data_IF_964826733816
#
_entry.id   IF_964826733816
#
_cell.length_a   1.000
_cell.length_b   1.000
_cell.length_c   1.000
_cell.angle_alpha   90.00
_cell.angle_beta   90.00
_cell.angle_gamma   90.00
#
_symmetry.space_group_name_H-M   'P 1'
#
loop_
_entity.id
_entity.type
_entity.pdbx_description
1 polymer ?
#
# COMPACT_ATOMS: atom_id res chain seq x y z
N UNK A 1 -30.34 -11.76 3.35
CA UNK A 1 -28.98 -12.36 2.71
C UNK A 1 -27.92 -11.70 3.43
N UNK A 2 -27.17 -10.77 2.88
CA UNK A 2 -26.29 -10.06 3.71
C UNK A 2 -26.42 -9.60 4.60
N UNK A 3 -27.28 -8.72 4.68
CA UNK A 3 -27.18 -7.67 5.88
C UNK A 3 -27.59 -9.00 6.97
N UNK A 4 -28.15 -9.53 7.20
CA UNK A 4 -28.53 -10.15 8.25
C UNK A 4 -27.48 -10.79 8.70
N UNK A 5 -26.42 -11.40 8.31
CA UNK A 5 -24.78 -11.68 8.71
C UNK A 5 -24.01 -10.87 9.37
N UNK A 6 -24.30 -9.22 8.77
CA UNK A 6 -23.55 -8.10 9.51
C UNK A 6 -24.67 -7.58 11.09
N UNK A 7 -25.85 -7.81 10.76
CA UNK A 7 -26.67 -7.52 11.79
C UNK A 7 -26.47 -7.17 13.12
N UNK A 8 -25.73 -8.82 13.86
CA UNK A 8 -25.51 -8.69 15.08
C UNK A 8 -24.18 -7.73 15.52
N UNK A 9 -23.63 -6.98 14.46
CA UNK A 9 -22.19 -6.40 14.91
C UNK A 9 -22.77 -5.19 14.89
N UNK A 10 -23.63 -4.47 13.91
CA UNK A 10 -24.86 -3.25 13.76
C UNK A 10 -25.41 -3.06 15.06
N UNK A 11 -26.11 -4.29 15.50
CA UNK A 11 -26.39 -3.87 17.13
C UNK A 11 -26.26 -3.68 18.14
N UNK A 12 -25.06 -4.16 17.85
CA UNK A 12 -23.99 -3.93 19.21
C UNK A 12 -23.03 -2.30 18.71
N UNK A 13 -23.75 -1.65 17.41
CA UNK A 13 -22.79 -0.59 17.11
C UNK A 13 -21.80 -0.51 16.62
N UNK A 14 -21.02 -1.84 16.32
CA UNK A 14 -19.59 -2.14 16.08
C UNK A 14 -19.30 -1.43 14.39
N UNK A 15 -20.64 -1.96 13.96
CA UNK A 15 -20.20 -0.92 12.24
C UNK A 15 -21.76 -0.29 12.15
N UNK A 16 -21.94 0.61 10.76
CA UNK A 16 -22.96 0.67 10.48
C UNK A 16 -23.24 0.22 9.00
N UNK A 17 -24.30 0.19 8.44
CA UNK A 17 -24.57 -0.92 7.25
C UNK A 17 -25.40 -0.08 6.27
N UNK A 18 -25.25 0.12 5.30
CA UNK A 18 -26.03 0.63 4.18
C UNK A 18 -25.75 0.42 2.52
N UNK A 19 -26.99 0.59 1.94
CA UNK A 19 -26.54 -0.10 0.63
C UNK A 19 -27.52 1.03 -0.13
N UNK A 20 -27.20 0.46 -1.80
CA UNK A 20 -27.57 0.77 -3.14
C UNK A 20 -28.22 -0.25 -3.95
N UNK A 21 -28.28 0.12 -4.97
CA UNK A 21 -28.46 -1.35 -6.20
C UNK A 21 -27.31 -1.81 -6.61
N UNK A 22 -26.12 -1.42 -6.33
CA UNK A 22 -25.04 -1.94 -6.81
C UNK A 22 -23.63 -2.29 -5.52
N UNK A 23 -24.27 -1.89 -4.74
CA UNK A 23 -23.10 -1.90 -3.44
C UNK A 23 -23.75 -2.45 -2.22
N UNK A 24 -23.25 -3.29 -1.10
CA UNK A 24 -23.61 -3.37 0.01
C UNK A 24 -22.32 -2.24 1.04
N UNK A 25 -22.36 -1.74 1.46
CA UNK A 25 -21.58 -0.75 2.23
C UNK A 25 -21.29 -1.11 4.09
N UNK A 26 -20.10 -0.84 4.64
CA UNK A 26 -20.30 -1.37 5.68
C UNK A 26 -19.15 -0.27 6.38
N UNK A 27 -19.62 0.49 7.30
CA UNK A 27 -18.79 1.36 8.00
C UNK A 27 -18.34 0.83 9.39
N UNK A 28 -17.33 0.89 9.93
CA UNK A 28 -16.68 0.48 10.94
C UNK A 28 -15.36 1.67 11.19
N UNK A 29 -14.68 1.37 12.69
CA UNK A 29 -13.67 1.87 13.11
C UNK A 29 -12.58 1.25 13.16
N UNK A 30 -12.45 -0.20 12.48
CA UNK A 30 -11.18 -0.93 12.24
C UNK A 30 -10.67 -1.14 13.36
N UNK A 31 -11.72 -1.51 14.70
CA UNK A 31 -11.21 -2.01 15.65
C UNK A 31 -12.14 -3.33 16.04
N UNK A 32 -11.25 -3.98 16.33
CA UNK A 32 -12.29 -5.64 16.92
C UNK A 32 -12.36 -5.72 18.23
N UNK A 33 -13.82 -6.47 18.72
CA UNK A 33 -14.11 -6.81 19.65
C UNK A 33 -13.47 -8.36 20.36
N UNK A 34 -12.58 -8.21 20.10
CA UNK A 34 -11.90 -9.89 20.48
C UNK A 34 -10.36 -9.26 21.09
N UNK A 35 -9.85 -10.46 21.63
CA UNK A 35 -8.96 -10.45 22.40
C UNK A 35 -7.49 -9.65 21.09
N UNK A 36 -6.37 -9.08 21.32
CA UNK A 36 -5.68 -8.53 20.09
C UNK A 36 -4.56 -8.91 20.56
N UNK A 37 -3.80 -8.67 19.45
CA UNK A 37 -2.21 -8.85 19.30
C UNK A 37 -1.14 -9.90 20.40
N UNK A 38 -1.88 -10.47 21.02
CA UNK A 38 -1.78 -11.48 21.62
C UNK A 38 -1.03 -12.85 20.75
N UNK A 39 -0.17 -14.00 21.01
CA UNK A 39 0.74 -14.75 20.38
C UNK A 39 1.39 -14.16 19.18
N UNK A 40 1.35 -12.90 18.76
CA UNK A 40 2.56 -12.45 17.95
C UNK A 40 4.09 -12.63 18.01
N UNK A 41 4.51 -13.13 17.15
CA UNK A 41 5.95 -13.77 17.27
C UNK A 41 7.36 -13.05 16.62
N UNK A 42 6.34 -12.18 15.27
CA UNK A 42 7.48 -11.64 14.58
C UNK A 42 6.52 -10.44 14.39
N UNK A 43 7.03 -9.68 15.38
CA UNK A 43 6.03 -8.39 15.50
C UNK A 43 6.97 -7.03 14.59
N UNK A 44 5.95 -6.71 14.12
CA UNK A 44 6.24 -5.52 13.01
C UNK A 44 6.08 -4.02 13.97
N UNK A 45 6.33 -4.12 15.38
CA UNK A 45 6.27 -2.41 15.87
C UNK A 45 5.09 -1.68 15.47
N UNK A 46 3.67 -2.59 14.82
CA UNK A 46 3.00 -1.67 14.77
C UNK A 46 1.67 -2.03 15.46
N UNK A 47 0.53 -0.71 16.30
CA UNK A 47 -0.46 -1.09 17.08
C UNK A 47 -1.53 -0.96 16.91
N UNK A 48 -2.96 -1.31 17.29
CA UNK A 48 -4.12 -1.19 16.88
C UNK A 48 -4.59 0.24 17.32
N UNK A 49 -4.84 0.95 16.26
CA UNK A 49 -5.35 2.23 16.07
C UNK A 49 -6.94 2.67 15.35
N UNK A 50 -8.00 3.01 16.04
CA UNK A 50 -8.77 3.19 14.99
C UNK A 50 -8.83 4.16 13.74
N UNK A 51 -9.83 3.31 13.13
CA UNK A 51 -9.71 3.77 11.11
C UNK A 51 -10.72 4.43 11.14
N UNK A 52 -10.83 5.54 9.66
CA UNK A 52 -12.15 5.85 9.45
C UNK A 52 -12.75 5.49 8.31
N UNK A 53 -13.09 4.08 8.37
CA UNK A 53 -13.92 3.67 7.52
C UNK A 53 -15.46 3.88 7.58
N UNK A 54 -15.82 5.09 6.62
CA UNK A 54 -17.14 5.90 6.61
C UNK A 54 -17.18 6.78 5.88
N UNK A 55 -18.64 6.82 5.12
CA UNK A 55 -18.78 7.99 4.25
C UNK A 55 -18.54 7.29 3.01
N UNK A 56 -17.82 8.10 1.78
CA UNK A 56 -16.54 8.00 0.78
C UNK A 56 -15.88 6.92 1.25
N UNK A 57 -15.40 6.69 2.43
CA UNK A 57 -14.30 5.54 2.94
C UNK A 57 -14.77 4.81 3.27
N UNK A 58 -16.16 4.09 3.20
CA UNK A 58 -16.65 2.42 3.59
C UNK A 58 -16.41 1.50 2.72
N UNK A 59 -16.20 0.44 3.57
CA UNK A 59 -15.72 -0.73 2.17
C UNK A 59 -17.17 -0.82 1.83
N UNK A 60 -16.90 -1.99 0.85
CA UNK A 60 -17.85 -1.89 -0.46
C UNK A 60 -18.23 -3.39 -1.10
N UNK A 61 -19.13 -4.50 -0.83
CA UNK A 61 -19.47 -5.40 -1.22
C UNK A 61 -20.32 -5.56 -2.32
N UNK A 62 -20.13 -6.00 -3.37
CA UNK A 62 -20.84 -6.33 -4.70
C UNK A 62 -22.54 -7.00 -4.30
N UNK A 63 -23.42 -6.40 -4.50
CA UNK A 63 -25.12 -6.57 -4.12
C UNK A 63 -25.19 -8.11 -5.43
N UNK A 64 -24.63 -8.10 -6.60
CA UNK A 64 -24.88 -8.86 -7.79
C UNK A 64 -23.38 -9.20 -8.40
N UNK A 65 -23.07 -10.38 -7.18
CA UNK A 65 -21.47 -10.94 -7.82
C UNK A 65 -21.61 -11.65 -9.12
N UNK A 66 -21.27 -11.16 -10.00
CA UNK A 66 -20.64 -11.49 -11.65
C UNK A 66 -19.93 -12.95 -11.62
N UNK A 67 -19.87 -14.41 -12.38
CA UNK A 67 -18.90 -15.58 -12.30
C UNK A 67 -17.72 -14.85 -13.10
N UNK A 68 -16.50 -15.07 -12.29
CA UNK A 68 -15.62 -14.45 -13.36
C UNK A 68 -15.45 -15.68 -14.67
N UNK A 69 -15.26 -15.29 -15.75
CA UNK A 69 -15.11 -16.40 -17.02
C UNK A 69 -13.62 -17.06 -16.27
N UNK A 70 -12.87 -16.29 -15.88
CA UNK A 70 -11.03 -16.50 -15.49
C UNK A 70 -11.14 -16.26 -13.92
N UNK A 71 -11.33 -17.16 -13.17
CA UNK A 71 -10.77 -16.55 -11.84
C UNK A 71 -10.04 -16.38 -11.32
N UNK A 72 -9.88 -14.99 -10.08
CA UNK A 72 -8.64 -14.15 -10.24
C UNK A 72 -7.45 -15.20 -9.00
N UNK A 73 -6.85 -16.15 -9.49
CA UNK A 73 -5.85 -16.62 -7.91
C UNK A 73 -5.82 -15.71 -7.06
N UNK A 74 -5.33 -15.67 -5.12
CA UNK A 74 -4.54 -14.92 -4.42
C UNK A 74 -3.26 -15.15 -4.34
N UNK A 75 -2.97 -16.06 -4.83
CA UNK A 75 -1.38 -16.78 -4.76
C UNK A 75 -0.45 -15.58 -5.62
N UNK A 76 0.66 -15.01 -4.40
CA UNK A 76 1.13 -13.88 -5.52
C UNK A 76 0.46 -12.82 -5.74
N UNK A 77 -1.05 -12.60 -6.07
CA UNK A 77 -1.84 -11.54 -6.58
C UNK A 77 -2.50 -11.36 -5.32
N UNK A 78 -2.80 -9.52 -5.49
CA UNK A 78 -3.84 -9.08 -4.11
C UNK A 78 -2.89 -9.18 -3.13
N UNK A 79 -1.60 -8.96 -3.07
CA UNK A 79 -0.73 -8.72 -1.82
C UNK A 79 -0.55 -7.44 -1.08
N UNK A 80 -1.52 -6.62 -1.81
CA UNK A 80 -1.49 -5.32 -1.06
C UNK A 80 -3.69 -5.38 -0.42
N UNK A 81 -4.26 -4.42 0.04
CA UNK A 81 -5.20 -4.55 0.95
C UNK A 81 -5.94 -5.79 1.38
N UNK A 82 -7.60 -5.45 1.22
CA UNK A 82 -7.84 -6.89 1.57
C UNK A 82 -8.44 -7.47 0.03
N UNK A 83 -8.85 -8.75 0.62
CA UNK A 83 -9.59 -10.03 -0.37
C UNK A 83 -10.84 -10.06 0.14
N UNK A 84 -11.37 -9.85 1.70
CA UNK A 84 -12.63 -10.10 1.83
C UNK A 84 -12.71 -9.27 3.09
N UNK A 85 -14.59 -9.23 3.51
CA UNK A 85 -14.48 -8.35 4.62
C UNK A 85 -15.16 -9.00 5.46
N UNK A 86 -14.66 -9.03 6.89
CA UNK A 86 -15.69 -10.13 8.24
C UNK A 86 -16.55 -9.15 8.43
N UNK A 87 -17.09 -9.96 9.03
CA UNK A 87 -19.04 -9.10 9.60
C UNK A 87 -19.02 -8.24 10.28
N UNK A 88 -17.48 -8.33 11.58
CA UNK A 88 -17.49 -7.19 12.33
C UNK A 88 -17.08 -6.34 11.97
N UNK A 89 -16.86 -6.13 10.42
CA UNK A 89 -16.46 -5.19 9.63
C UNK A 89 -14.58 -4.91 9.42
N UNK A 90 -14.22 -6.01 9.99
CA UNK A 90 -12.79 -5.76 10.24
C UNK A 90 -12.26 -6.62 8.29
N UNK A 91 -11.45 -5.65 7.90
CA UNK A 91 -10.99 -6.67 6.71
C UNK A 91 -9.99 -7.74 7.09
N UNK A 92 -10.06 -8.28 5.94
CA UNK A 92 -9.26 -9.77 5.92
C UNK A 92 -8.77 -9.97 4.74
N UNK A 93 -7.24 -9.61 4.86
CA UNK A 93 -6.31 -9.88 3.60
C UNK A 93 -5.60 -11.03 3.75
N UNK A 94 -4.68 -10.54 2.20
CA UNK A 94 -4.20 -12.28 1.83
C UNK A 94 -3.55 -12.73 2.65
N UNK A 95 -3.49 -13.90 2.79
CA UNK A 95 -2.84 -14.97 3.67
C UNK A 95 -1.54 -14.52 3.81
N UNK A 96 -0.60 -14.56 2.63
CA UNK A 96 0.89 -13.78 2.45
C UNK A 96 0.90 -12.03 2.68
N UNK A 97 1.92 -11.92 3.31
CA UNK A 97 2.12 -10.61 3.38
C UNK A 97 2.72 -9.75 2.23
N UNK A 98 2.87 -8.82 2.51
CA UNK A 98 3.18 -7.57 0.65
C UNK A 98 4.58 -8.37 0.65
N UNK A 99 6.02 -9.18 1.29
CA UNK A 99 6.70 -10.21 0.97
C UNK A 99 6.31 -11.47 0.21
N UNK A 100 5.37 -11.87 0.06
CA UNK A 100 5.27 -13.37 -0.28
C UNK A 100 5.13 -14.39 0.63
N UNK A 101 5.10 -13.82 1.75
CA UNK A 101 5.45 -14.89 3.10
C UNK A 101 4.28 -14.75 3.62
N UNK A 102 3.83 -16.41 3.82
CA UNK A 102 2.68 -16.85 4.52
C UNK A 102 2.85 -16.40 6.28
N UNK A 103 1.92 -15.31 6.81
CA UNK A 103 1.93 -14.41 7.92
C UNK A 103 1.67 -15.35 8.98
N UNK A 104 0.83 -16.51 8.93
CA UNK A 104 0.35 -17.22 9.97
C UNK A 104 1.70 -18.10 9.89
N UNK A 105 2.40 -18.52 9.07
CA UNK A 105 3.63 -19.30 9.11
C UNK A 105 5.00 -18.62 10.01
N UNK A 106 5.05 -17.27 9.45
CA UNK A 106 5.97 -16.79 10.30
C UNK A 106 5.96 -16.18 11.52
N UNK A 107 4.50 -16.07 11.75
CA UNK A 107 4.28 -15.99 13.07
C UNK A 107 3.90 -14.48 13.24
N UNK A 108 3.53 -13.28 12.66
CA UNK A 108 3.03 -12.40 12.73
C UNK A 108 1.58 -12.25 12.61
N UNK A 109 0.67 -13.87 13.01
CA UNK A 109 -0.10 -12.92 13.46
C UNK A 109 -1.05 -13.51 14.83
N UNK A 110 -1.83 -12.78 15.40
CA UNK A 110 -2.45 -13.03 17.22
C UNK A 110 -3.52 -14.42 16.90
N UNK A 111 -3.78 -14.63 18.26
CA UNK A 111 -4.63 -16.04 18.30
C UNK A 111 -5.96 -15.86 17.80
N UNK A 112 -6.47 -14.68 16.88
CA UNK A 112 -7.27 -14.41 16.20
C UNK A 112 -7.18 -14.42 14.72
N UNK A 113 -5.92 -15.02 14.73
CA UNK A 113 -5.24 -14.71 13.17
C UNK A 113 -5.23 -13.03 12.89
N UNK A 114 -4.89 -11.82 12.98
CA UNK A 114 -4.87 -10.65 12.58
C UNK A 114 -3.79 -10.13 12.95
N UNK A 115 -3.28 -8.77 12.23
CA UNK A 115 -2.12 -8.08 13.26
C UNK A 115 -2.78 -6.80 12.18
N UNK A 116 -1.69 -5.94 13.14
CA UNK A 116 -1.53 -4.55 12.73
C UNK A 116 -0.90 -4.18 11.33
N UNK A 117 -1.54 -3.09 10.18
CA UNK A 117 -0.40 -2.82 9.29
C UNK A 117 0.21 -1.57 9.27
N UNK A 118 0.93 -1.47 8.69
CA UNK A 118 1.76 0.07 8.61
C UNK A 118 1.12 0.96 9.01
N UNK A 119 -0.21 1.18 8.57
CA UNK A 119 -1.08 2.92 8.94
C UNK A 119 -1.72 2.73 10.55
N UNK A 120 -1.27 1.42 11.47
CA UNK A 120 -1.66 1.03 12.38
C UNK A 120 -2.77 0.55 12.36
N UNK A 121 -3.57 0.04 11.36
CA UNK A 121 -4.75 -0.61 10.70
C UNK A 121 -4.32 -1.93 11.33
N UNK A 122 -5.44 -3.22 12.21
CA UNK A 122 -5.66 -4.35 12.24
C UNK A 122 -6.14 -4.53 11.40
N UNK A 123 -6.11 -5.86 10.83
CA UNK A 123 -6.75 -6.92 9.73
C UNK A 123 -6.60 -8.29 9.62
N UNK A 124 -7.52 -9.08 9.40
CA UNK A 124 -6.97 -10.76 9.49
C UNK A 124 -6.06 -10.88 8.35
N UNK A 125 -5.56 -12.01 8.22
CA UNK A 125 -4.46 -12.68 7.61
C UNK A 125 -5.52 -14.36 7.07
N UNK A 126 -6.07 -14.73 8.39
CA UNK A 126 -7.23 -16.01 8.89
C UNK A 126 -8.53 -15.72 8.77
N UNK A 127 -9.08 -17.06 7.99
CA UNK A 127 -10.57 -16.56 8.58
C UNK A 127 -11.29 -16.66 9.72
N UNK A 128 -11.32 -15.95 10.11
CA UNK A 128 -12.13 -15.28 11.88
C UNK A 128 -13.06 -16.07 12.23
N UNK A 129 -12.87 -17.38 12.34
CA UNK A 129 -14.25 -18.28 12.58
C UNK A 129 -14.72 -18.19 14.24
N UNK A 130 -14.14 -17.59 15.02
CA UNK A 130 -14.31 -17.21 16.20
C UNK A 130 -15.63 -16.71 16.16
N UNK A 131 -16.23 -15.58 14.84
CA UNK A 131 -16.73 -14.84 14.92
C UNK A 131 -18.46 -15.65 14.58
N UNK A 132 -18.39 -17.10 14.21
CA UNK A 132 -19.61 -18.08 14.17
C UNK A 132 -19.85 -18.27 15.35
N UNK A 133 -19.30 -17.74 16.55
CA UNK A 133 -20.39 -17.62 17.90
C UNK A 133 -21.32 -16.55 18.54
N UNK A 134 -21.44 -15.85 17.27
CA UNK A 134 -21.92 -14.47 16.87
C UNK A 134 -22.81 -14.46 16.15
N UNK A 135 -22.58 -14.78 14.95
CA UNK A 135 -23.49 -14.94 13.89
C UNK A 135 -24.51 -15.92 13.99
N UNK A 136 -24.66 -17.47 14.61
CA UNK A 136 -24.58 -18.36 14.30
C UNK A 136 -24.07 -19.57 13.24
N UNK A 137 -24.32 -20.54 13.90
CA UNK A 137 -24.00 -21.83 12.91
C UNK A 137 -24.82 -21.44 11.37
N UNK A 138 -24.20 -21.79 10.46
CA UNK A 138 -24.85 -21.65 8.96
C UNK A 138 -24.65 -20.25 8.86
N UNK A 139 -24.09 -19.03 9.33
CA UNK A 139 -24.70 -17.62 8.63
C UNK A 139 -22.79 -17.23 8.17
N UNK A 140 -22.93 -16.68 7.02
CA UNK A 140 -21.63 -16.22 6.86
C UNK A 140 -20.87 -15.34 7.90
N UNK A 141 -19.28 -15.66 8.00
CA UNK A 141 -18.21 -15.02 8.87
C UNK A 141 -17.69 -14.03 8.08
N UNK A 142 -17.50 -13.88 6.90
CA UNK A 142 -17.26 -12.52 5.79
C UNK A 142 -17.96 -12.69 4.72
N UNK A 143 -17.24 -11.85 3.56
CA UNK A 143 -17.56 -11.60 2.36
C UNK A 143 -16.11 -11.41 1.69
N UNK A 144 -16.58 -12.11 0.62
CA UNK A 144 -14.98 -11.65 -0.52
C UNK A 144 -15.36 -10.68 -0.77
N UNK A 145 -14.33 -9.63 -1.43
CA UNK A 145 -15.00 -8.54 -2.14
C UNK A 145 -15.17 -8.68 -3.68
N UNK A 146 -15.39 -10.06 -4.07
CA UNK A 146 -15.95 -10.42 -5.19
C UNK A 146 -17.72 -10.40 -5.35
N UNK A 147 -18.20 -10.40 -3.67
CA UNK A 147 -19.33 -10.69 -3.25
C UNK A 147 -20.05 -11.73 -2.83
N UNK A 148 -19.14 -13.33 -3.04
CA UNK A 148 -19.53 -14.27 -2.51
C UNK A 148 -19.53 -14.13 -0.50
N UNK A 149 -19.99 -14.89 -0.46
CA UNK A 149 -19.91 -15.39 0.93
C UNK A 149 -19.06 -15.88 1.62
N UNK A 150 -18.29 -15.98 2.41
CA UNK A 150 -17.46 -17.19 3.31
C UNK A 150 -17.35 -17.52 4.77
N UNK A 151 -18.08 -19.00 4.91
CA UNK A 151 -18.48 -19.85 6.03
C UNK A 151 -17.44 -20.09 6.82
N UNK A 152 -17.32 -20.49 7.88
CA UNK A 152 -17.13 -21.29 8.89
C UNK A 152 -16.73 -22.98 7.85
N UNK A 153 -16.22 -24.04 9.46
CA UNK A 153 -15.47 -24.95 9.14
C UNK A 153 -16.61 -25.78 8.18
N UNK A 154 -18.07 -25.53 8.18
CA UNK A 154 -19.37 -26.13 8.16
C UNK A 154 -19.96 -26.07 6.89
N UNK A 155 -21.00 -26.49 6.28
CA UNK A 155 -22.10 -26.00 5.71
C UNK A 155 -23.23 -24.99 5.90
N UNK A 156 -23.36 -24.20 4.86
CA UNK A 156 -24.84 -23.62 5.75
C UNK A 156 -26.10 -24.04 6.27
N UNK A 157 -26.26 -25.44 5.61
CA UNK A 157 -27.16 -26.14 6.66
C UNK A 157 -26.63 -27.03 7.68
N UNK A 158 -25.58 -26.58 8.31
CA UNK A 158 -24.79 -27.26 9.37
C UNK A 158 -24.38 -28.54 8.76
N UNK A 159 -24.25 -29.25 8.02
CA UNK A 159 -23.71 -30.63 7.64
C UNK A 159 -22.01 -30.51 7.44
N UNK A 160 -21.19 -31.41 7.57
CA UNK A 160 -19.66 -31.88 7.16
C UNK A 160 -19.14 -31.02 5.68
N UNK A 161 -18.28 -30.00 6.16
CA UNK A 161 -17.84 -29.42 4.50
C UNK A 161 -17.73 -30.54 3.96
N UNK A 162 -18.49 -30.01 2.59
CA UNK A 162 -17.76 -30.93 1.32
C UNK A 162 -16.54 -30.53 0.72
N UNK A 163 -15.98 -30.86 -0.54
CA UNK A 163 -14.74 -30.81 -1.18
C UNK A 163 -14.71 -29.70 -1.78
N UNK A 164 -14.30 -29.03 -1.40
CA UNK A 164 -13.58 -27.71 -2.28
C UNK A 164 -12.95 -27.65 -3.29
N UNK A 165 -13.23 -26.39 -4.44
CA UNK A 165 -12.58 -26.37 -5.64
C UNK A 165 -10.99 -25.70 -4.96
N UNK A 166 -10.62 -25.36 -6.53
CA UNK A 166 -9.21 -24.60 -6.33
C UNK A 166 -9.06 -23.25 -5.09
N UNK A 167 -10.28 -22.34 -5.17
CA UNK A 167 -10.46 -21.13 -4.56
C UNK A 167 -10.95 -21.09 -2.96
N UNK A 168 -10.91 -22.60 -2.79
CA UNK A 168 -11.76 -22.50 -1.33
C UNK A 168 -13.26 -22.18 -0.94
N UNK A 169 -13.53 -22.69 -2.37
CA UNK A 169 -15.01 -22.77 -2.32
C UNK A 169 -15.81 -23.89 -2.95
N UNK A 170 -17.15 -23.87 -3.67
CA UNK A 170 -17.68 -24.48 -4.26
C UNK A 170 -19.39 -24.05 -4.65
N UNK A 171 -20.12 -24.58 -5.43
CA UNK A 171 -21.56 -24.47 -5.88
C UNK A 171 -22.45 -25.42 -4.75
N UNK A 172 -23.42 -24.55 -4.59
CA UNK A 172 -24.18 -24.96 -4.26
C UNK A 172 -25.68 -25.53 -4.90
N UNK A 173 -25.38 -25.52 -5.85
CA UNK A 173 -26.13 -26.52 -7.22
C UNK A 173 -27.44 -25.30 -7.37
N UNK A 174 -28.21 -24.43 -6.90
CA UNK A 174 -28.93 -23.54 -7.44
C UNK A 174 -28.32 -22.03 -8.47
N UNK A 175 -26.70 -22.54 -8.44
CA UNK A 175 -26.34 -21.36 -9.09
C UNK A 175 -25.25 -20.49 -8.16
N UNK A 176 -25.87 -21.00 -6.87
CA UNK A 176 -24.51 -20.08 -6.00
C UNK A 176 -23.33 -20.32 -5.40
N UNK A 177 -23.03 -19.77 -5.27
CA UNK A 177 -20.83 -20.24 -4.74
C UNK A 177 -20.93 -19.64 -3.54
N UNK A 178 -19.91 -19.97 -2.11
CA UNK A 178 -19.47 -19.67 -1.39
C UNK A 178 -18.22 -20.24 -1.03
N UNK A 179 -17.22 -19.29 -0.32
CA UNK A 179 -16.08 -20.00 0.11
C UNK A 179 -15.96 -20.39 2.02
N UNK A 180 -15.13 -20.88 1.83
CA UNK A 180 -14.91 -21.52 3.22
C UNK A 180 -13.80 -21.29 4.36
N UNK A 181 -13.76 -21.42 5.46
CA UNK A 181 -12.37 -21.78 6.45
C UNK A 181 -11.98 -22.87 6.33
N UNK A 182 -10.72 -22.81 6.15
CA UNK A 182 -10.01 -23.95 5.96
C UNK A 182 -8.59 -24.16 7.06
N UNK A 183 -8.18 -25.56 7.67
CA UNK A 183 -7.31 -25.06 8.35
C UNK A 183 -5.60 -25.26 7.94
N UNK A 184 -5.56 -25.51 6.79
CA UNK A 184 -4.40 -25.12 6.18
C UNK A 184 -3.85 -23.81 5.29
N UNK A 185 -2.80 -23.91 4.44
CA UNK A 185 -2.84 -22.88 3.91
C UNK A 185 -4.04 -23.00 2.57
N UNK A 186 -4.48 -21.97 2.06
CA UNK A 186 -4.51 -20.55 2.08
C UNK A 186 -5.05 -20.30 3.51
N UNK A 187 -6.22 -20.90 4.03
CA UNK A 187 -7.14 -20.84 5.52
C UNK A 187 -8.36 -19.93 4.88
N UNK A 188 -8.56 -19.38 3.99
CA UNK A 188 -9.82 -19.05 3.08
C UNK A 188 -9.61 -18.99 1.97
N UNK A 189 -9.99 -17.77 1.07
CA UNK A 189 -10.11 -17.44 -0.27
C UNK A 189 -8.74 -17.84 -0.99
N UNK A 190 -8.86 -19.09 -1.97
CA UNK A 190 -7.50 -19.15 -2.80
C UNK A 190 -7.59 -18.16 -4.04
N UNK A 191 -8.85 -17.90 -4.32
CA UNK A 191 -9.15 -16.84 -5.79
C UNK A 191 -10.40 -16.51 -5.34
N UNK A 192 -10.52 -15.50 -6.53
CA UNK A 192 -11.93 -14.80 -6.50
C UNK A 192 -12.57 -15.39 -7.68
N UNK A 193 -14.06 -16.09 -7.23
CA UNK A 193 -15.24 -16.78 -8.19
C UNK A 193 -15.79 -15.71 -9.19
N UNK A 194 -15.96 -14.43 -8.69
CA UNK A 194 -16.37 -13.79 -9.01
C UNK A 194 -15.30 -12.43 -9.43
N UNK A 195 -15.84 -11.54 -10.37
CA UNK A 195 -15.04 -10.62 -11.65
C UNK A 195 -14.52 -9.70 -10.11
N UNK A 196 -13.18 -9.11 -10.01
CA UNK A 196 -12.30 -8.14 -9.37
C UNK A 196 -12.20 -7.44 -10.38
N UNK A 197 -11.97 -6.12 -10.07
CA UNK A 197 -11.34 -4.95 -10.63
C UNK A 197 -9.25 -4.80 -9.97
N UNK A 198 -8.71 -5.73 -10.35
CA UNK A 198 -7.40 -5.46 -9.66
C UNK A 198 -6.58 -3.95 -10.20
N UNK A 199 -6.18 -3.20 -9.35
CA UNK A 199 -5.03 -2.11 -9.17
C UNK A 199 -4.15 -2.37 -8.17
N UNK A 200 -3.41 -2.07 -8.70
CA UNK A 200 -1.84 -1.59 -7.69
C UNK A 200 -1.41 -3.07 -6.77
N UNK A 201 -1.77 -4.09 -7.19
CA UNK A 201 -1.79 -5.52 -6.83
C UNK A 201 -3.26 -5.56 -5.25
N UNK A 202 -4.06 -5.09 -5.46
CA UNK A 202 -5.31 -5.20 -4.27
C UNK A 202 -6.33 -5.26 -5.13
N UNK A 203 -7.52 -5.84 -4.58
CA UNK A 203 -8.99 -5.36 -5.09
C UNK A 203 -9.49 -3.90 -5.56
N UNK A 204 -9.94 -3.10 -5.95
CA UNK A 204 -10.08 -1.92 -6.48
C UNK A 204 -11.90 -1.72 -6.63
N UNK A 205 -13.21 -0.74 -5.75
CA UNK A 205 -12.67 0.08 -4.95
C UNK A 205 -12.42 -0.62 -3.26
N UNK A 206 -11.46 0.62 -2.51
CA UNK A 206 -11.10 -0.30 -1.23
C UNK A 206 -10.95 0.98 -0.68
N UNK A 207 -11.39 1.01 0.63
CA UNK A 207 -11.48 2.42 1.87
C UNK A 207 -9.95 2.44 2.02
N UNK A 208 -9.08 3.93 2.66
CA UNK A 208 -7.82 4.29 2.98
C UNK A 208 -7.75 4.37 4.60
N UNK A 209 -6.64 3.57 5.36
CA UNK A 209 -6.23 3.86 6.05
C UNK A 209 -5.50 4.76 6.04
N UNK A 210 -5.67 5.73 7.55
CA UNK A 210 -4.82 6.56 7.73
C UNK A 210 -3.95 6.45 8.97
N UNK A 211 -3.05 6.12 9.00
CA UNK A 211 -1.57 6.30 10.27
C UNK A 211 -1.53 7.33 10.34
N UNK A 212 -1.07 7.35 12.21
CA UNK A 212 -1.13 8.84 12.45
C UNK A 212 0.57 9.07 12.89
N UNK A 213 1.45 8.19 12.46
CA UNK A 213 2.63 7.97 12.62
C UNK A 213 3.36 6.89 11.34
N UNK A 214 4.83 7.35 11.33
CA UNK A 214 5.26 6.45 10.47
C UNK A 214 5.36 4.81 10.72
N UNK A 215 5.40 4.17 10.00
CA UNK A 215 5.63 2.68 10.69
C UNK A 215 6.99 2.59 11.00
N UNK A 216 7.29 1.62 11.91
CA UNK A 216 8.46 1.28 12.84
C UNK A 216 8.85 0.08 11.78
N UNK A 217 10.38 -0.12 12.29
CA UNK A 217 10.58 -1.24 11.70
C UNK A 217 10.49 -2.52 12.55
N UNK A 218 10.52 -3.83 12.03
CA UNK A 218 10.50 -5.31 13.18
C UNK A 218 11.44 -5.21 14.16
N UNK A 219 10.55 -5.38 15.36
CA UNK A 219 11.23 -6.00 16.54
C UNK A 219 11.99 -7.62 16.29
N UNK A 220 12.84 -7.72 16.34
CA UNK A 220 13.81 -9.32 15.87
C UNK A 220 13.68 -9.60 17.62
N UNK A 221 13.03 -10.85 17.19
CA UNK A 221 12.64 -11.40 18.70
C UNK A 221 11.63 -11.41 19.65
N UNK A 222 10.66 -10.60 19.39
CA UNK A 222 9.64 -9.80 20.04
C UNK A 222 8.71 -10.80 20.04
N UNK A 223 8.27 -10.91 21.67
CA UNK A 223 6.83 -11.77 21.27
C UNK A 223 5.67 -10.98 22.24
N UNK A 224 5.13 -10.80 21.79
CA UNK A 224 3.71 -9.65 22.35
C UNK A 224 2.92 -10.88 23.25
N UNK A 225 2.85 -10.70 24.77
CA UNK A 225 2.45 -10.92 25.71
C UNK A 225 1.36 -10.66 26.45
N UNK A 226 0.70 -9.45 26.07
CA UNK A 226 -0.57 -8.72 26.64
C UNK A 226 -0.80 -7.59 25.51
N UNK A 227 -2.33 -7.47 26.06
CA UNK A 227 -2.81 -6.31 25.71
C UNK A 227 -4.08 -5.71 26.27
N UNK A 228 -3.81 -4.67 26.94
CA UNK A 228 -4.59 -4.14 27.89
C UNK A 228 -4.96 -3.05 27.52
N UNK A 229 -6.42 -2.56 27.92
CA UNK A 229 -6.64 -1.16 28.08
C UNK A 229 -6.89 -0.44 29.72
N UNK A 230 -6.04 0.25 29.80
CA UNK A 230 -5.99 0.88 31.10
C UNK A 230 -6.63 2.07 31.17
N UNK A 231 -7.31 2.39 30.47
CA UNK A 231 -8.43 2.94 30.24
C UNK A 231 -9.19 3.62 28.98
N UNK A 232 -10.48 3.98 29.27
CA UNK A 232 -11.32 4.04 27.84
C UNK A 232 -10.39 4.15 26.82
N UNK A 233 -9.75 5.46 26.58
CA UNK A 233 -8.81 5.88 24.97
C UNK A 233 -7.27 5.96 25.46
N UNK A 234 -7.01 4.62 26.52
CA UNK A 234 -5.89 4.21 26.33
C UNK A 234 -5.47 2.75 26.33
N UNK A 235 -4.47 2.49 25.41
CA UNK A 235 -4.47 0.80 25.42
C UNK A 235 -2.64 0.56 25.26
N UNK A 236 -2.01 -0.95 25.77
CA UNK A 236 -1.37 -1.07 25.93
C UNK A 236 -0.39 -2.21 25.89
N UNK A 237 0.16 -2.34 24.67
CA UNK A 237 1.15 -3.70 24.25
C UNK A 237 2.08 -3.99 24.94
N UNK A 238 2.13 -5.18 25.62
CA UNK A 238 2.99 -6.24 26.51
C UNK A 238 4.18 -6.89 25.52
N UNK A 239 5.46 -6.59 25.39
CA UNK A 239 5.97 -7.50 25.06
C UNK A 239 7.27 -8.13 25.25
N UNK A 240 7.99 -9.05 25.34
CA UNK A 240 8.87 -9.89 25.75
C UNK A 240 10.14 -10.09 24.52
N UNK A 241 11.45 -9.77 25.11
CA UNK A 241 12.36 -9.86 24.22
C UNK A 241 13.57 -10.34 25.13
N UNK A 242 14.11 -11.67 25.17
CA UNK A 242 15.09 -12.42 25.77
C UNK A 242 14.48 -12.55 27.25
N UNK A 243 13.31 -13.15 27.58
CA UNK A 243 13.05 -13.23 28.93
C UNK A 243 12.67 -11.60 29.63
N UNK A 244 12.44 -10.83 29.18
CA UNK A 244 12.58 -9.35 29.66
C UNK A 244 11.48 -8.50 29.22
N UNK A 245 10.63 -8.33 29.87
CA UNK A 245 8.97 -7.52 29.21
C UNK A 245 9.52 -5.67 28.94
N UNK A 246 8.61 -5.01 27.46
CA UNK A 246 8.65 -3.81 27.13
C UNK A 246 7.54 -3.83 26.83
N UNK A 247 7.13 -2.32 27.10
CA UNK A 247 5.74 -2.25 26.64
C UNK A 247 5.68 -0.95 25.59
N UNK A 248 4.99 -0.96 24.78
CA UNK A 248 3.88 0.47 24.23
C UNK A 248 2.31 0.65 25.07
N UNK A 249 2.79 1.75 25.47
CA UNK A 249 1.43 2.43 25.88
C UNK A 249 0.99 3.71 24.73
N UNK A 250 0.00 3.62 24.51
CA UNK A 250 -0.76 5.02 23.73
C UNK A 250 -2.16 5.04 24.01
N UNK A 251 -2.49 6.63 23.97
CA UNK A 251 -3.73 6.93 24.14
C UNK A 251 -4.37 7.82 22.70
N UNK A 252 -5.24 7.53 22.66
CA UNK A 252 -5.98 8.55 21.25
C UNK A 252 -7.12 8.94 21.67
N UNK A 253 -6.87 10.11 21.32
CA UNK A 253 -7.90 11.54 21.95
C UNK A 253 -8.81 11.17 20.38
N UNK A 254 -9.90 12.20 20.60
CA UNK A 254 -11.14 12.05 20.30
C UNK A 254 -10.91 12.74 18.54
N UNK A 255 -10.59 14.39 18.72
CA UNK A 255 -9.48 15.08 17.31
C UNK A 255 -8.40 13.77 16.56
N UNK A 256 -8.38 12.68 17.19
CA UNK A 256 -7.38 11.30 16.16
C UNK A 256 -5.90 11.61 16.82
N UNK A 257 -5.23 12.71 18.10
CA UNK A 257 -4.16 13.03 17.91
C UNK A 257 -3.95 11.71 18.76
N UNK A 258 -2.72 11.33 18.63
CA UNK A 258 -2.28 10.27 19.62
C UNK A 258 -0.53 10.11 20.33
N UNK A 259 -0.32 10.49 21.57
CA UNK A 259 0.46 10.11 22.65
C UNK A 259 1.16 8.54 22.78
N UNK A 260 2.18 8.25 22.33
CA UNK A 260 2.59 7.06 22.73
C UNK A 260 3.73 7.13 23.49
N UNK A 261 3.94 5.79 24.29
CA UNK A 261 4.93 6.12 25.34
C UNK A 261 5.71 4.86 25.22
N UNK A 262 6.91 4.19 24.84
CA UNK A 262 7.64 3.42 24.56
C UNK A 262 8.58 3.08 25.81
N UNK A 263 8.29 1.58 26.19
CA UNK A 263 9.26 1.25 27.43
C UNK A 263 9.67 0.23 27.11
N UNK A 264 11.15 0.09 26.92
CA UNK A 264 12.00 -1.00 26.74
C UNK A 264 12.22 -2.08 27.53
N UNK A 265 13.06 -3.26 26.93
CA UNK A 265 13.19 -4.45 28.55
C UNK A 265 14.43 -3.45 28.96
N UNK A 266 14.66 -2.66 29.12
CA UNK A 266 15.85 -2.25 30.43
C UNK A 266 15.07 -1.38 30.98
N UNK A 267 14.04 -1.00 30.76
CA UNK A 267 13.40 -0.02 31.52
C UNK A 267 13.07 1.55 31.23
N UNK A 268 13.75 1.63 29.89
CA UNK A 268 14.00 3.02 29.69
C UNK A 268 12.80 3.41 28.77
N UNK A 269 12.58 4.90 28.67
CA UNK A 269 11.09 5.08 28.53
C UNK A 269 11.42 6.67 27.18
N UNK A 270 10.64 6.29 26.77
CA UNK A 270 10.74 7.07 24.82
C UNK A 270 9.02 7.62 25.12
N UNK A 271 8.77 8.41 24.81
CA UNK A 271 7.54 9.63 24.68
C UNK A 271 7.14 10.40 23.19
N UNK A 272 6.44 10.13 22.67
CA UNK A 272 6.20 10.64 21.30
C UNK A 272 4.24 11.20 21.05
N UNK A 273 4.55 12.36 20.34
CA UNK A 273 2.71 12.80 20.28
C UNK A 273 2.77 13.07 19.16
N UNK A 274 1.37 12.68 18.46
CA UNK A 274 1.44 12.81 16.92
C UNK A 274 0.03 13.36 17.32
N UNK A 275 -0.46 14.20 15.60
CA UNK A 275 -1.49 15.52 15.65
C UNK A 275 -1.77 14.43 14.18
N UNK A 276 -3.06 14.07 13.61
CA UNK A 276 -3.88 13.49 12.33
C UNK A 276 -3.35 14.68 11.40
N UNK A 277 -2.48 14.49 10.18
CA UNK A 277 -2.17 15.51 9.41
C UNK A 277 -3.67 16.20 8.84
N UNK A 278 -4.35 17.45 9.54
CA UNK A 278 -5.52 17.55 8.52
C UNK A 278 -5.10 17.89 6.98
N UNK A 279 -5.56 17.04 6.18
CA UNK A 279 -5.37 17.75 5.00
C UNK A 279 -6.63 18.27 4.62
N UNK A 280 -6.81 19.61 5.07
CA UNK A 280 -7.57 20.49 4.10
C UNK A 280 -7.83 20.67 2.88
N UNK A 281 -8.58 20.71 2.37
CA UNK A 281 -8.69 21.53 0.52
C UNK A 281 -7.95 22.86 0.30
N UNK A 282 -6.58 22.57 -0.16
CA UNK A 282 -5.75 23.65 -0.83
C UNK A 282 -4.83 24.50 0.34
N UNK A 283 -3.69 25.31 -0.44
CA UNK A 283 -3.46 26.29 -0.02
C UNK A 283 -2.65 26.70 1.23
N UNK A 284 -0.64 26.58 0.96
CA UNK A 284 -0.06 27.28 1.86
C UNK A 284 0.16 28.81 2.02
N UNK A 285 0.25 29.39 3.03
CA UNK A 285 0.14 30.67 3.30
C UNK A 285 1.38 31.85 2.68
N UNK A 286 1.09 33.22 2.23
CA UNK A 286 2.12 33.72 1.44
C UNK A 286 3.05 34.63 2.41
N UNK A 287 4.12 34.85 1.85
CA UNK A 287 4.99 35.74 2.40
C UNK A 287 5.09 37.07 2.09
N UNK A 288 5.00 37.79 2.90
CA UNK A 288 4.99 39.16 2.62
C UNK A 288 6.31 39.80 2.45
N UNK A 289 6.48 40.68 1.68
CA UNK A 289 7.20 42.17 1.50
C UNK A 289 7.25 43.18 0.41
N UNK A 290 6.46 43.91 -0.01
CA UNK A 290 6.90 45.19 -0.34
C UNK A 290 7.01 45.62 -1.66
N UNK A 291 6.13 46.75 -2.15
CA UNK A 291 6.38 48.01 -3.64
C UNK A 291 5.43 47.51 -4.81
N UNK A 292 4.72 49.02 -4.99
CA UNK A 292 4.03 49.05 -6.51
C UNK A 292 4.51 49.43 -7.16
N UNK A 293 3.99 50.34 -8.38
CA UNK A 293 2.81 49.64 -9.15
C UNK A 293 3.27 49.80 -10.98
N UNK A 294 1.92 49.18 -11.28
CA UNK A 294 1.93 50.04 -13.06
C UNK A 294 2.14 48.99 -13.85
N UNK A 295 0.99 48.85 -14.91
CA UNK A 295 1.21 48.78 -16.35
C UNK A 295 0.87 47.03 -17.04
N UNK A 296 -0.81 47.01 -17.13
CA UNK A 296 -1.69 47.95 -18.06
C UNK A 296 -1.70 46.64 -19.58
N UNK A 297 -2.47 45.19 -19.61
CA UNK A 297 -2.99 45.73 -21.32
C UNK A 297 -3.03 43.73 -21.02
N UNK A 298 -4.15 43.42 -22.17
CA UNK A 298 -4.21 42.30 -22.99
C UNK A 298 -4.24 40.85 -22.54
N UNK A 299 -5.14 40.57 -22.09
CA UNK A 299 -5.73 39.20 -22.24
C UNK A 299 -5.40 38.57 -23.61
N UNK A 300 -4.71 37.32 -23.75
CA UNK A 300 -4.51 36.52 -24.59
C UNK A 300 -4.75 35.15 -24.31
N UNK A 301 -5.82 34.48 -24.63
CA UNK A 301 -6.11 33.31 -24.69
C UNK A 301 -4.76 32.62 -24.68
N UNK A 302 -3.82 31.62 -24.23
CA UNK A 302 -2.80 30.77 -24.50
C UNK A 302 -4.03 28.86 -24.83
N UNK A 303 -3.84 28.68 -25.86
CA UNK A 303 -4.35 27.57 -25.63
C UNK A 303 -4.67 26.09 -24.59
N UNK A 304 -5.34 25.77 -23.79
CA UNK A 304 -5.38 24.62 -22.56
C UNK A 304 -4.05 23.73 -23.58
N UNK A 305 -2.81 23.79 -22.61
CA UNK A 305 -1.93 22.98 -22.02
C UNK A 305 -2.75 22.25 -20.72
N UNK A 306 -2.97 21.10 -21.00
CA UNK A 306 -3.96 19.77 -20.74
C UNK A 306 -2.49 19.66 -19.32
N UNK A 307 -3.14 19.60 -17.83
CA UNK A 307 -2.44 19.57 -16.85
C UNK A 307 -2.07 18.15 -16.82
N UNK A 308 -0.88 17.62 -17.28
CA UNK A 308 -0.24 16.24 -16.76
C UNK A 308 -0.80 15.98 -15.70
N UNK A 309 -1.24 14.80 -15.34
CA UNK A 309 -1.50 13.76 -14.38
C UNK A 309 -0.31 13.63 -13.76
N UNK A 310 -0.29 13.21 -12.03
CA UNK A 310 1.21 13.26 -11.20
C UNK A 310 0.51 11.22 -11.67
N UNK A 311 2.01 10.79 -11.51
CA UNK A 311 2.60 9.22 -11.39
C UNK A 311 3.36 9.42 -9.99
N UNK A 312 2.79 8.29 -9.60
CA UNK A 312 3.99 8.09 -8.47
C UNK A 312 4.84 7.17 -8.54
N UNK A 313 6.21 7.84 -8.40
CA UNK A 313 7.61 7.05 -8.47
C UNK A 313 8.47 6.73 -7.41
N UNK A 314 8.94 5.48 -7.29
CA UNK A 314 9.43 5.02 -5.90
C UNK A 314 10.48 4.21 -6.43
N UNK A 315 11.03 3.99 -5.20
CA UNK A 315 12.17 3.11 -5.54
C UNK A 315 12.97 2.16 -4.24
N UNK A 316 12.59 0.80 -4.13
CA UNK A 316 12.74 0.21 -3.09
C UNK A 316 13.97 0.50 -2.17
N UNK A 317 15.08 0.70 -3.10
CA UNK A 317 17.09 0.70 -2.86
C UNK A 317 16.70 2.20 -1.83
N UNK A 318 16.21 3.22 -2.09
CA UNK A 318 15.74 4.47 -1.32
C UNK A 318 15.06 4.60 0.18
N UNK A 319 16.48 4.61 0.71
CA UNK A 319 16.32 4.34 2.58
C UNK A 319 15.16 5.71 2.78
N UNK A 320 14.61 5.35 4.08
CA UNK A 320 14.03 6.21 4.83
C UNK A 320 14.73 7.40 5.03
N UNK A 321 15.50 8.11 4.89
CA UNK A 321 16.41 9.17 5.38
C UNK A 321 16.55 10.09 3.99
N UNK A 322 15.80 9.30 2.90
CA UNK A 322 15.98 9.75 1.32
C UNK A 322 17.22 9.32 0.76
N UNK A 323 18.24 8.52 1.63
CA UNK A 323 19.90 8.24 0.84
C UNK A 323 19.56 7.13 -0.31
N UNK A 324 20.53 6.76 -1.58
CA UNK A 324 20.35 5.94 -2.27
C UNK A 324 22.09 4.75 -1.39
N UNK A 325 21.93 3.78 -1.20
CA UNK A 325 22.75 2.70 -0.90
C UNK A 325 24.06 3.07 -2.08
N UNK A 326 25.33 2.64 -1.50
CA UNK A 326 26.22 2.53 -1.85
C UNK A 326 26.63 1.63 -3.44
N UNK A 327 25.44 0.48 -3.53
CA UNK A 327 26.15 -0.23 -4.68
C UNK A 327 25.82 0.47 -5.58
N UNK A 328 24.48 1.09 -5.81
CA UNK A 328 23.70 1.72 -7.07
C UNK A 328 25.00 3.07 -7.62
N UNK A 329 26.13 3.53 -6.55
CA UNK A 329 26.83 4.65 -6.84
C UNK A 329 28.31 4.10 -7.30
N UNK A 330 28.92 5.18 -7.69
CA UNK A 330 30.20 4.99 -8.14
C UNK A 330 31.29 4.33 -7.08
N UNK A 331 31.24 4.33 -5.77
CA UNK A 331 31.43 3.63 -4.52
C UNK A 331 31.58 2.52 -4.16
N UNK A 332 30.35 2.19 -4.83
CA UNK A 332 29.78 0.66 -5.11
C UNK A 332 30.04 -0.44 -6.34
N UNK A 333 29.36 -1.30 -6.25
CA UNK A 333 29.13 -1.98 -7.60
C UNK A 333 28.78 -1.33 -8.86
N UNK A 334 28.26 -0.04 -8.55
CA UNK A 334 28.04 0.57 -9.79
C UNK A 334 26.50 -0.18 -10.63
N UNK A 335 25.90 -0.41 -10.32
CA UNK A 335 24.46 -1.10 -10.42
C UNK A 335 23.27 -0.49 -11.05
N UNK A 336 22.52 -0.16 -11.70
CA UNK A 336 20.55 0.49 -11.86
C UNK A 336 20.36 0.24 -10.37
N UNK A 337 19.69 1.24 -9.55
CA UNK A 337 18.78 1.20 -9.06
C UNK A 337 17.51 0.24 -9.33
N UNK A 338 16.76 -0.53 -8.77
CA UNK A 338 15.22 -0.96 -9.22
C UNK A 338 14.63 0.95 -9.00
N UNK A 339 13.59 0.57 -10.12
CA UNK A 339 12.77 1.90 -10.10
C UNK A 339 11.20 1.29 -10.06
N UNK A 340 10.24 1.80 -9.75
CA UNK A 340 9.01 1.44 -9.95
C UNK A 340 8.24 3.02 -10.22
N UNK A 341 7.16 2.37 -10.82
CA UNK A 341 6.37 3.56 -10.99
C UNK A 341 4.79 3.29 -11.07
N UNK A 342 3.53 3.92 -10.68
CA UNK A 342 2.10 3.93 -10.88
C UNK A 342 1.85 3.88 -12.87
N UNK A 343 1.02 2.94 -12.86
CA UNK A 343 0.39 2.80 -14.18
C UNK A 343 -0.11 4.16 -14.46
N UNK A 344 0.35 4.75 -15.98
CA UNK A 344 0.00 5.90 -16.19
C UNK A 344 -1.33 5.72 -16.72
N UNK A 345 -1.93 6.68 -16.82
CA UNK A 345 -3.17 7.00 -17.13
C UNK A 345 -4.06 6.51 -18.32
N UNK A 346 -5.07 6.36 -19.06
CA UNK A 346 -5.68 5.63 -20.25
C UNK A 346 -5.19 5.98 -21.38
N UNK A 347 -4.83 5.14 -22.20
CA UNK A 347 -4.02 5.93 -23.82
C UNK A 347 -2.53 5.87 -23.52
N UNK A 348 -1.86 5.61 -22.73
CA UNK A 348 -0.27 5.27 -22.18
C UNK A 348 -0.44 3.97 -22.84
N UNK A 349 0.92 4.33 -24.09
CA UNK A 349 1.44 3.25 -24.99
C UNK A 349 2.98 3.04 -24.62
N UNK A 350 3.53 3.84 -23.90
CA UNK A 350 4.61 3.60 -23.66
C UNK A 350 5.59 4.33 -22.40
N UNK A 351 6.71 4.26 -21.76
CA UNK A 351 6.81 4.85 -20.73
C UNK A 351 8.13 5.41 -21.22
N UNK A 352 9.13 6.73 -20.76
CA UNK A 352 10.59 6.80 -20.57
C UNK A 352 10.79 7.13 -19.59
N UNK A 353 11.64 7.31 -18.82
CA UNK A 353 12.67 7.29 -17.76
C UNK A 353 14.12 8.10 -18.22
N UNK A 354 14.14 8.87 -17.14
CA UNK A 354 15.61 9.98 -16.66
C UNK A 354 15.65 9.66 -15.48
N UNK A 355 17.04 9.24 -14.90
CA UNK A 355 17.57 9.67 -13.96
C UNK A 355 18.77 10.90 -14.08
N UNK A 356 18.43 12.05 -12.91
CA UNK A 356 19.19 13.16 -13.47
C UNK A 356 19.83 13.81 -12.25
N UNK A 357 20.46 15.15 -12.26
CA UNK A 357 19.92 15.96 -11.13
C UNK A 357 20.74 17.53 -11.61
N UNK A 358 20.73 18.69 -11.24
CA UNK A 358 21.18 19.72 -11.35
C UNK A 358 22.47 20.16 -10.77
N UNK A 359 23.37 20.45 -11.65
CA UNK A 359 24.63 21.29 -11.47
C UNK A 359 24.29 22.88 -11.51
N UNK A 360 25.53 23.22 -11.30
CA UNK A 360 26.06 24.92 -11.23
C UNK A 360 26.19 24.89 -12.93
N UNK A 361 26.43 24.08 -13.67
CA UNK A 361 26.75 23.94 -14.99
C UNK A 361 25.80 23.12 -15.79
N UNK A 362 24.70 23.07 -15.38
CA UNK A 362 23.20 22.74 -16.26
C UNK A 362 22.74 21.14 -15.52
N UNK A 363 22.39 20.64 -16.12
CA UNK A 363 21.42 19.15 -15.89
C UNK A 363 22.21 18.34 -16.35
N UNK A 364 22.92 17.04 -15.65
CA UNK A 364 23.54 16.04 -15.77
C UNK A 364 22.70 14.87 -15.83
N UNK A 365 22.26 14.17 -16.98
CA UNK A 365 21.57 12.68 -17.38
C UNK A 365 22.72 11.97 -16.80
N UNK A 366 21.92 10.60 -15.99
CA UNK A 366 22.96 9.45 -15.40
C UNK A 366 21.83 8.27 -16.21
N UNK A 367 20.37 7.97 -16.12
CA UNK A 367 19.99 7.02 -16.97
C UNK A 367 19.12 8.11 -17.69
N UNK A 368 18.74 7.19 -19.17
CA UNK A 368 18.21 7.49 -20.01
C UNK A 368 17.07 6.19 -20.69
N UNK A 369 16.10 6.22 -20.38
CA UNK A 369 15.61 4.98 -21.25
C UNK A 369 14.23 5.47 -21.82
N UNK A 370 13.86 4.67 -22.88
CA UNK A 370 12.24 5.30 -23.45
C UNK A 370 11.74 3.69 -24.32
N UNK A 371 10.87 4.03 -24.56
CA UNK A 371 9.77 3.21 -25.68
C UNK A 371 10.19 1.72 -24.34
N UNK A 372 10.03 1.79 -23.55
CA UNK A 372 9.65 1.05 -22.04
C UNK A 372 8.15 0.66 -22.43
N UNK A 373 7.39 -0.87 -22.62
CA UNK A 373 6.06 -0.68 -23.04
C UNK A 373 5.17 -0.68 -21.55
N UNK A 374 3.75 -0.26 -21.98
CA UNK A 374 3.17 0.41 -21.52
C UNK A 374 2.50 -0.74 -20.21
N UNK A 375 3.06 -1.75 -20.28
CA UNK A 375 2.62 -3.19 -19.30
C UNK A 375 3.61 -3.07 -18.27
N UNK A 376 5.15 -2.25 -18.85
CA UNK A 376 5.99 -2.21 -17.54
C UNK A 376 5.70 -1.00 -16.74
N UNK A 377 5.95 -1.71 -15.16
CA UNK A 377 5.67 -0.05 -14.40
C UNK A 377 6.77 -0.35 -13.44
N UNK A 378 7.83 -1.48 -13.85
CA UNK A 378 8.98 -1.54 -13.02
C UNK A 378 10.06 -1.75 -13.71
N UNK A 379 11.71 -1.13 -13.14
CA UNK A 379 12.62 -1.96 -13.53
C UNK A 379 13.30 -2.59 -11.93
N UNK A 380 13.66 -3.57 -12.70
CA UNK A 380 14.68 -4.47 -10.74
C UNK A 380 15.89 -3.53 -11.05
N UNK A 381 16.40 -4.34 -9.90
CA UNK A 381 17.86 -3.76 -9.98
C UNK A 381 18.57 -4.34 -10.88
N UNK A 382 19.72 -3.87 -11.65
CA UNK A 382 20.93 -4.28 -12.89
C UNK A 382 20.16 -3.81 -13.41
N UNK A 383 19.12 -3.36 -14.29
CA UNK A 383 18.13 -3.33 -15.38
C UNK A 383 18.85 -3.10 -17.11
N UNK A 384 19.05 -3.72 -17.44
CA UNK A 384 19.88 -3.82 -18.93
C UNK A 384 18.73 -4.38 -20.38
N UNK A 385 17.58 -5.05 -19.95
CA UNK A 385 16.81 -5.35 -21.36
C UNK A 385 15.37 -4.99 -21.29
N UNK A 386 15.32 -3.49 -20.51
CA UNK A 386 13.82 -3.09 -20.85
C UNK A 386 13.96 -1.61 -21.46
N UNK A 387 13.13 -1.69 -22.17
CA UNK A 387 13.61 -0.56 -23.42
C UNK A 387 14.62 -0.50 -23.95
N UNK A 388 14.36 0.76 -24.72
CA UNK A 388 15.53 1.25 -25.29
C UNK A 388 16.76 2.50 -25.05
N UNK A 389 17.89 2.30 -24.81
CA UNK A 389 18.96 3.01 -24.04
C UNK A 389 19.14 4.29 -24.92
N UNK A 390 18.91 5.54 -24.12
CA UNK A 390 19.21 6.61 -24.37
C UNK A 390 21.17 6.70 -24.16
N UNK A 391 21.07 8.30 -24.23
CA UNK A 391 22.57 8.74 -23.86
C UNK A 391 22.76 9.35 -22.64
N UNK A 392 23.52 8.90 -21.66
CA UNK A 392 23.97 9.49 -20.37
C UNK A 392 24.72 11.11 -20.94
N UNK A 393 24.95 11.59 -19.89
CA UNK A 393 25.60 12.72 -19.79
C UNK A 393 27.49 12.92 -20.54
N UNK A 394 27.93 11.31 -20.24
CA UNK A 394 29.07 10.72 -20.88
C UNK A 394 28.82 10.56 -22.05
N UNK A 395 27.88 10.66 -22.56
CA UNK A 395 27.09 10.05 -24.23
C UNK A 395 27.59 8.43 -24.63
N UNK A 396 26.73 7.82 -23.50
CA UNK A 396 27.02 6.43 -23.42
C UNK A 396 25.78 5.60 -23.44
N UNK A 397 25.68 4.58 -24.15
CA UNK A 397 23.55 3.93 -24.06
C UNK A 397 23.48 3.33 -22.80
N UNK A 398 23.93 3.65 -21.63
CA UNK A 398 24.42 2.84 -20.31
C UNK A 398 23.59 3.90 -19.15
N UNK A 399 23.41 3.25 -17.87
CA UNK A 399 23.63 3.63 -16.48
C UNK A 399 24.77 4.08 -16.42
N UNK A 400 24.92 5.42 -15.52
CA UNK A 400 25.99 6.16 -15.40
C UNK A 400 26.57 6.11 -13.90
N UNK A 401 26.75 5.52 -12.98
CA UNK A 401 26.80 5.24 -11.32
C UNK A 401 26.94 6.92 -11.29
N UNK A 402 25.93 7.43 -10.12
CA UNK A 402 26.22 8.80 -9.49
C UNK A 402 27.65 9.02 -8.85
N UNK A 403 28.73 9.93 -9.37
CA UNK A 403 29.59 10.12 -8.88
C UNK A 403 29.98 12.03 -8.82
N UNK A 404 29.08 12.29 -7.92
CA UNK A 404 29.53 13.62 -7.55
C UNK A 404 31.06 14.35 -6.98
N UNK A 405 31.56 14.78 -7.20
CA UNK A 405 32.81 15.21 -6.61
C UNK A 405 32.38 16.31 -5.61
N UNK A 406 33.09 16.62 -4.51
CA UNK A 406 33.23 17.83 -3.36
C UNK A 406 32.53 17.81 -2.66
N UNK A 407 31.78 18.22 -1.54
CA UNK A 407 31.68 17.59 0.03
C UNK A 407 30.25 18.29 0.03
N UNK A 408 29.44 16.80 0.68
CA UNK A 408 27.93 17.22 0.80
C UNK A 408 27.19 16.42 0.25
N UNK A 409 25.85 16.57 0.75
CA UNK A 409 24.57 15.44 0.12
C UNK A 409 24.38 15.80 -1.09
N UNK A 410 24.02 15.46 -2.54
CA UNK A 410 23.36 15.63 -3.43
C UNK A 410 22.24 15.19 -3.76
N UNK A 411 21.46 15.93 -4.74
CA UNK A 411 19.70 15.89 -4.60
C UNK A 411 20.02 15.16 -6.30
N UNK A 412 18.87 13.53 -6.06
CA UNK A 412 18.87 13.14 -7.90
C UNK A 412 17.67 13.05 -7.85
N UNK A 413 17.06 12.73 -9.20
CA UNK A 413 15.26 13.03 -9.38
C UNK A 413 15.79 11.88 -10.47
N UNK A 414 14.87 10.85 -10.42
CA UNK A 414 14.50 9.80 -11.41
C UNK A 414 12.68 10.53 -11.68
N UNK A 415 12.64 10.96 -13.00
CA UNK A 415 11.34 11.56 -13.52
C UNK A 415 10.85 10.05 -14.62
N UNK A 416 9.77 9.53 -13.93
CA UNK A 416 9.24 8.82 -15.12
C UNK A 416 7.93 9.25 -16.14
N UNK A 417 8.02 9.36 -17.29
CA UNK A 417 6.86 10.14 -18.03
C UNK A 417 6.06 8.72 -19.06
N UNK A 418 4.62 9.16 -19.10
CA UNK A 418 3.58 8.26 -19.28
C UNK A 418 3.02 9.03 -20.28
N UNK A 419 2.96 8.16 -21.62
CA UNK A 419 3.53 8.34 -23.23
C UNK A 419 2.15 8.06 -23.93
N UNK A 420 1.20 8.80 -24.69
CA UNK A 420 0.73 8.21 -25.74
C UNK A 420 0.95 8.29 -26.71
N UNK A 421 2.10 7.85 -26.88
CA UNK A 421 3.04 7.53 -28.44
C UNK A 421 4.43 7.51 -27.57
N UNK A 422 5.22 6.20 -29.13
CA UNK A 422 6.38 5.42 -28.78
C UNK A 422 7.12 7.36 -29.01
N UNK A 423 8.00 7.65 -28.16
CA UNK A 423 9.15 8.38 -29.00
C UNK A 423 10.04 8.08 -30.44
N UNK A 424 10.23 8.83 -31.18
CA UNK A 424 10.36 8.53 -31.91
C UNK A 424 12.01 9.18 -32.24
N UNK A 425 13.07 8.81 -31.95
CA UNK A 425 14.01 9.04 -32.05
C UNK A 425 15.45 8.45 -32.51
N UNK A 426 16.30 8.97 -32.73
CA UNK A 426 17.80 8.24 -33.49
C UNK A 426 18.53 8.39 -31.81
N UNK A 427 18.74 6.70 -31.83
CA UNK A 427 20.17 6.50 -31.09
C UNK A 427 21.09 6.66 -30.85
N UNK A 428 21.93 7.57 -31.88
CA UNK A 428 22.79 8.73 -31.73
C UNK A 428 22.72 9.62 -31.44
N UNK A 429 21.22 10.40 -31.07
CA UNK A 429 21.04 11.69 -30.97
C UNK A 429 20.31 11.41 -29.37
N UNK A 430 19.91 10.36 -28.74
CA UNK A 430 18.58 9.98 -28.08
C UNK A 430 19.22 10.59 -26.28
N UNK A 431 19.52 12.19 -25.93
CA UNK A 431 20.23 12.86 -24.97
C UNK A 431 18.38 12.58 -24.43
N UNK A 432 18.81 13.13 -22.90
CA UNK A 432 17.77 13.49 -21.83
C UNK A 432 17.40 15.01 -22.53
N UNK A 433 17.93 16.16 -23.52
CA UNK A 433 16.84 16.80 -24.09
C UNK A 433 16.39 16.47 -25.32
N UNK A 434 16.89 16.17 -26.06
CA UNK A 434 16.22 15.27 -27.19
C UNK A 434 15.01 14.65 -26.88
N UNK A 435 15.14 13.83 -25.75
CA UNK A 435 13.94 12.92 -25.16
C UNK A 435 12.50 13.72 -24.74
N UNK A 436 13.16 14.79 -24.06
CA UNK A 436 12.23 15.60 -23.46
C UNK A 436 11.68 16.51 -24.29
N UNK A 437 12.00 16.83 -25.41
CA UNK A 437 11.71 17.45 -26.53
C UNK A 437 10.53 16.72 -26.89
N UNK A 438 10.93 15.29 -27.86
CA UNK A 438 9.98 14.41 -28.29
C UNK A 438 9.10 13.85 -27.69
N UNK A 439 9.07 13.60 -26.31
CA UNK A 439 7.54 13.56 -25.32
C UNK A 439 6.88 14.48 -24.57
N UNK A 440 7.31 15.90 -25.06
CA UNK A 440 6.64 17.23 -24.72
C UNK A 440 5.24 17.14 -25.24
N UNK A 441 4.47 16.51 -26.16
CA UNK A 441 3.23 16.64 -26.68
C UNK A 441 3.16 15.14 -26.21
N UNK A 442 3.35 14.32 -26.21
CA UNK A 442 2.93 12.64 -25.96
C UNK A 442 2.74 12.58 -24.36
N UNK A 443 3.45 13.44 -23.81
CA UNK A 443 3.31 13.04 -21.74
C UNK A 443 1.47 13.02 -21.56
N UNK A 444 1.27 12.01 -20.84
CA UNK A 444 -0.11 12.06 -20.17
C UNK A 444 0.11 12.47 -18.96
N UNK A 445 1.28 11.81 -18.53
CA UNK A 445 1.27 12.07 -16.67
C UNK A 445 2.75 11.62 -16.82
N UNK A 446 3.54 12.27 -15.41
CA UNK A 446 4.63 12.04 -15.50
C UNK A 446 4.98 12.41 -13.26
N UNK A 447 5.75 11.44 -12.83
CA UNK A 447 6.06 11.28 -11.75
C UNK A 447 7.76 10.75 -11.73
N UNK A 448 8.22 11.91 -10.49
CA UNK A 448 9.17 11.83 -10.14
C UNK A 448 9.57 11.65 -8.05
N UNK A 449 10.72 10.63 -8.56
CA UNK A 449 11.24 10.28 -7.60
C UNK A 449 12.47 11.13 -7.01
N UNK A 450 12.51 12.07 -6.02
CA UNK A 450 13.97 12.23 -5.37
C UNK A 450 14.36 11.56 -3.99
N UNK A 451 15.97 11.21 -3.91
CA UNK A 451 17.18 10.59 -3.31
C UNK A 451 17.89 11.48 -3.54
N UNK A 452 18.98 11.10 -2.55
CA UNK A 452 20.24 12.19 -1.95
C UNK A 452 20.98 10.81 -2.41
N UNK A 453 22.50 11.29 -2.49
CA UNK A 453 23.52 10.36 -2.12
C UNK A 453 25.00 11.67 -1.82
N UNK A 454 25.34 11.20 -0.44
CA UNK A 454 26.93 11.99 0.06
C UNK A 454 27.63 10.63 -0.12
N UNK A 455 28.65 11.07 -0.76
CA UNK A 455 30.11 10.81 -0.64
C UNK A 455 30.78 11.14 0.52
N UNK A 456 31.11 10.20 1.51
CA UNK A 456 32.02 9.85 2.67
C UNK A 456 33.50 10.22 1.99
N UNK A 457 33.63 11.52 2.27
CA UNK A 457 35.15 11.87 1.56
C UNK A 457 36.35 10.57 2.44
N UNK A 458 37.17 10.11 1.67
CA UNK A 458 37.97 9.37 2.05
C UNK A 458 38.93 10.34 3.40
N UNK A 459 39.29 9.14 4.40
CA UNK A 459 39.90 9.94 5.25
C UNK A 459 40.98 9.44 5.49
#
# INVERSE_FOLDING_TARGET
MIAEAFAPFERRQAISCRHDDRWFYVESNGMPDHPLMVGIRAWQQQVPLPQKYVGDNAWQIPLHPVRAKEPATTKNRFLRGAIALAVNGIPIFNPLNNRGEDAFAIGELDECGGHCGRADDYHYHMAPVHLEKIVGRGMPIAYALDGYPVYGSTEPDGSPLKPLDALGGHDDGEGGYHYHALKEYPYLIGGFRGEVLERDGQVDPQPRAQGVREALPPLRGATIVGFESPAADTRRVVYEVGGRRGSVEYTVAKDGAARFTFTDPAGRTKTEAYTPRRRGPGGGPPRQDGGPPRGGGGRREDPKRLATVGIEVTSPAVGPDGSLPIEFTCDGAGISPPIEWQAGPDGTKSYALSLWHETPDGVKAYWVLYDIPATVTKLPKDSRSIGTPGLNGKRRPEYDPMCSKGPGRKEYHVTVYALSARPQLRPEAATREALLEAIAKATLAEGTLTFAYERKGRR
#
